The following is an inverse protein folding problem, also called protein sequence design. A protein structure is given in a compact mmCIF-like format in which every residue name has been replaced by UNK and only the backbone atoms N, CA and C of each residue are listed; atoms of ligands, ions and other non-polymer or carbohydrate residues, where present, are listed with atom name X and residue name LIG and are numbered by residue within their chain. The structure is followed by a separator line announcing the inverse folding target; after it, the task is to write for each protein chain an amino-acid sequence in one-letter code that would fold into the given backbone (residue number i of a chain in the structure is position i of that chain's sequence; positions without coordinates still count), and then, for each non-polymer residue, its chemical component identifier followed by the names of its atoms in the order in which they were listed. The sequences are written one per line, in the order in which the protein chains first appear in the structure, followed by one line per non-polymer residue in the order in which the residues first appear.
data_IF_355177548261
#
_entry.id   IF_355177548261
#
_cell.length_a   1.000
_cell.length_b   1.000
_cell.length_c   1.000
_cell.angle_alpha   90.00
_cell.angle_beta   90.00
_cell.angle_gamma   90.00
#
_symmetry.space_group_name_H-M   'P 1'
#
loop_
_entity.id
_entity.type
_entity.pdbx_description
1 polymer ?
#
# COMPACT_ATOMS: atom_id res chain seq x y z
N UNK A 1 -60.01 56.09 13.11
CA UNK A 1 -58.48 55.81 13.33
C UNK A 1 -58.02 55.22 14.70
N UNK A 2 -57.02 54.38 14.77
CA UNK A 2 -55.95 53.41 13.54
C UNK A 2 -56.07 52.35 14.45
N UNK A 3 -55.60 51.19 14.43
CA UNK A 3 -55.19 50.05 14.79
C UNK A 3 -53.83 49.97 14.74
N UNK A 4 -53.29 49.86 16.08
CA UNK A 4 -51.87 49.52 16.15
C UNK A 4 -51.23 48.28 15.49
N UNK A 5 -50.45 47.98 14.38
CA UNK A 5 -50.29 46.69 13.90
C UNK A 5 -48.85 46.71 14.77
N UNK A 6 -49.23 45.48 15.43
CA UNK A 6 -47.66 44.85 16.27
C UNK A 6 -47.46 44.19 14.98
N UNK A 7 -45.89 44.84 15.12
CA UNK A 7 -44.72 43.65 13.82
C UNK A 7 -44.51 42.70 14.41
N UNK A 8 -44.61 41.75 13.58
CA UNK A 8 -44.03 40.55 14.45
C UNK A 8 -42.50 40.16 13.88
N UNK A 9 -41.67 40.32 14.92
CA UNK A 9 -40.58 39.75 14.49
C UNK A 9 -40.02 38.26 14.43
N UNK A 10 -40.11 37.98 13.04
CA UNK A 10 -39.54 36.58 13.00
C UNK A 10 -38.42 36.66 13.55
N UNK A 11 -38.29 36.04 14.49
CA UNK A 11 -36.50 35.61 15.19
C UNK A 11 -36.38 34.41 13.88
N UNK A 12 -35.40 34.66 12.96
CA UNK A 12 -34.97 33.93 12.12
C UNK A 12 -33.97 33.15 13.16
N UNK A 13 -34.01 32.33 13.63
CA UNK A 13 -32.48 31.20 14.70
C UNK A 13 -32.31 30.59 13.94
N UNK A 14 -30.78 31.10 13.77
CA UNK A 14 -29.72 30.92 13.29
C UNK A 14 -28.84 29.71 13.82
N UNK A 15 -29.58 28.32 13.46
CA UNK A 15 -29.14 27.34 14.22
C UNK A 15 -27.82 27.26 13.35
N UNK A 16 -26.63 27.73 14.39
CA UNK A 16 -25.34 26.75 13.70
C UNK A 16 -25.46 25.58 13.80
N UNK A 17 -25.50 24.92 12.36
CA UNK A 17 -25.35 23.47 11.88
C UNK A 17 -23.67 22.97 12.51
N UNK A 18 -23.90 22.85 13.63
CA UNK A 18 -22.79 21.91 15.03
C UNK A 18 -22.67 20.65 13.87
N UNK A 19 -21.44 20.69 12.77
CA UNK A 19 -21.60 19.22 12.39
C UNK A 19 -20.75 18.55 13.59
N UNK A 20 -21.69 17.32 13.77
CA UNK A 20 -21.06 16.67 14.53
C UNK A 20 -19.37 16.33 14.91
N UNK A 21 -18.22 16.26 15.86
CA UNK A 21 -17.41 16.56 16.34
C UNK A 21 -16.40 15.09 15.25
N UNK A 22 -17.02 14.01 15.13
CA UNK A 22 -16.61 12.60 14.27
C UNK A 22 -16.54 13.59 12.94
N UNK A 23 -17.91 13.72 12.94
CA UNK A 23 -18.35 14.62 10.37
C UNK A 23 -16.73 15.55 10.39
N UNK A 24 -16.08 16.68 11.91
CA UNK A 24 -15.68 17.54 11.34
C UNK A 24 -14.58 16.98 10.85
N UNK A 25 -14.14 16.21 11.80
CA UNK A 25 -12.62 15.46 12.20
C UNK A 25 -12.16 14.28 10.86
N UNK A 26 -13.39 13.46 10.24
CA UNK A 26 -13.44 13.03 8.86
C UNK A 26 -13.65 13.97 7.82
N UNK A 27 -13.91 15.16 7.62
CA UNK A 27 -13.65 16.36 6.62
C UNK A 27 -12.16 16.74 6.99
N UNK A 28 -11.68 17.23 8.08
CA UNK A 28 -10.33 17.25 8.50
C UNK A 28 -9.26 16.10 7.57
N UNK A 29 -9.33 14.81 7.84
CA UNK A 29 -8.93 13.69 7.84
C UNK A 29 -8.51 13.63 5.81
N UNK A 30 -10.02 13.78 5.37
CA UNK A 30 -9.57 13.77 3.84
C UNK A 30 -8.84 14.92 3.11
N UNK A 31 -9.32 16.12 3.93
CA UNK A 31 -8.45 17.19 3.55
C UNK A 31 -7.00 16.69 3.59
N UNK A 32 -6.54 16.37 4.35
CA UNK A 32 -5.19 15.90 4.64
C UNK A 32 -4.64 15.25 4.04
N UNK A 33 -5.81 14.22 3.71
CA UNK A 33 -5.20 12.96 3.10
C UNK A 33 -4.57 13.81 1.31
N UNK A 34 -5.87 14.47 1.40
CA UNK A 34 -5.93 15.19 -0.45
C UNK A 34 -3.99 16.31 -0.63
N UNK A 35 -4.09 16.70 0.69
CA UNK A 35 -3.24 17.36 0.80
C UNK A 35 -1.61 16.59 0.34
N UNK A 36 -1.58 15.89 1.60
CA UNK A 36 -0.57 14.36 1.48
C UNK A 36 -0.75 14.37 -0.40
N UNK A 37 -1.39 13.65 -0.45
CA UNK A 37 -1.61 12.80 -2.29
C UNK A 37 -1.04 13.93 -2.91
N UNK A 38 -1.12 15.63 -3.05
CA UNK A 38 -1.32 16.45 -3.74
C UNK A 38 0.42 16.52 -3.77
N UNK A 39 0.85 16.62 -2.46
CA UNK A 39 2.31 16.34 -2.13
C UNK A 39 2.99 15.62 -2.98
N UNK A 40 2.67 14.53 -2.84
CA UNK A 40 3.57 12.95 -3.56
C UNK A 40 2.92 13.51 -4.53
N UNK A 41 2.37 14.12 -5.47
CA UNK A 41 2.07 14.12 -7.03
C UNK A 41 3.24 15.18 -7.22
N UNK A 42 3.30 16.32 -6.36
CA UNK A 42 4.39 17.24 -6.93
C UNK A 42 5.57 16.84 -6.28
N UNK A 43 5.88 15.84 -5.63
CA UNK A 43 7.42 15.13 -5.67
C UNK A 43 7.55 14.45 -6.78
N UNK A 44 6.28 13.84 -7.34
CA UNK A 44 6.69 12.83 -8.61
C UNK A 44 7.14 13.48 -9.71
N UNK A 45 6.51 14.93 -9.70
CA UNK A 45 7.05 15.72 -11.05
C UNK A 45 8.34 16.16 -10.74
N UNK A 46 9.38 16.38 -9.50
CA UNK A 46 10.32 16.80 -9.53
C UNK A 46 10.99 16.16 -9.44
N UNK A 47 10.56 14.46 -8.70
CA UNK A 47 11.59 13.90 -8.71
C UNK A 47 11.97 12.21 -9.98
N UNK A 48 10.27 12.15 -10.48
CA UNK A 48 9.85 10.65 -10.56
C UNK A 48 9.83 9.74 -9.74
N UNK A 49 9.21 10.08 -8.57
CA UNK A 49 9.25 8.60 -7.71
C UNK A 49 8.80 9.50 -6.66
N UNK A 50 7.68 8.24 -5.96
CA UNK A 50 7.05 9.03 -4.49
C UNK A 50 7.92 8.13 -3.74
N UNK A 51 7.61 8.80 -2.16
CA UNK A 51 8.42 8.56 -1.16
C UNK A 51 7.72 8.20 0.07
N UNK A 52 7.81 7.76 0.99
CA UNK A 52 7.37 7.97 2.34
C UNK A 52 6.96 8.76 2.89
N UNK A 53 5.48 9.23 3.39
CA UNK A 53 4.84 10.30 3.89
C UNK A 53 5.81 11.36 4.81
N UNK A 54 6.62 10.58 5.59
CA UNK A 54 7.58 11.06 6.76
C UNK A 54 8.31 11.70 5.89
N UNK A 55 8.51 11.60 4.71
CA UNK A 55 9.86 12.64 3.91
C UNK A 55 9.65 13.96 3.06
N UNK A 56 8.14 13.86 2.94
CA UNK A 56 7.56 15.23 2.39
C UNK A 56 7.76 16.35 3.09
N UNK A 57 7.84 16.55 4.66
CA UNK A 57 8.23 17.51 5.07
C UNK A 57 9.63 18.18 4.94
N UNK A 58 10.06 17.42 4.44
CA UNK A 58 11.81 17.62 4.50
C UNK A 58 12.28 18.57 3.30
N UNK A 59 13.58 19.86 4.19
CA UNK A 59 14.12 20.21 3.36
C UNK A 59 14.90 19.76 2.17
N UNK A 60 15.69 20.60 1.51
CA UNK A 60 16.89 20.59 0.34
C UNK A 60 18.13 20.91 0.90
N UNK A 61 18.15 21.68 1.70
CA UNK A 61 19.18 22.60 2.14
C UNK A 61 19.83 22.31 3.63
N UNK A 62 19.47 22.30 4.88
CA UNK A 62 19.32 22.33 5.95
C UNK A 62 18.56 20.77 6.68
N UNK A 63 19.16 19.73 7.26
CA UNK A 63 18.79 18.66 8.24
C UNK A 63 18.03 19.34 9.22
N UNK A 64 17.07 19.25 8.71
CA UNK A 64 15.89 19.26 10.33
C UNK A 64 16.36 18.34 11.36
N UNK A 65 16.77 18.80 12.22
CA UNK A 65 17.82 18.00 13.62
C UNK A 65 16.17 17.13 14.04
N UNK A 66 14.99 17.60 13.88
CA UNK A 66 13.58 16.97 14.48
C UNK A 66 13.63 15.80 13.16
N UNK A 67 13.75 15.50 12.18
CA UNK A 67 13.14 15.03 10.90
C UNK A 67 14.18 13.85 11.00
N UNK A 68 13.45 12.90 11.44
CA UNK A 68 13.99 11.15 11.82
C UNK A 68 14.42 10.60 11.03
N UNK A 69 14.33 11.43 9.24
CA UNK A 69 14.27 10.72 8.03
C UNK A 69 14.45 11.41 7.19
N UNK A 70 15.32 12.33 7.46
CA UNK A 70 16.01 12.87 6.78
C UNK A 70 16.37 13.00 5.39
N UNK A 71 15.37 13.30 3.85
CA UNK A 71 16.10 12.97 2.53
C UNK A 71 17.78 13.27 2.31
N UNK A 72 18.04 13.85 3.54
CA UNK A 72 19.61 14.26 2.91
C UNK A 72 20.53 13.62 4.04
N UNK A 73 19.95 12.33 4.83
CA UNK A 73 20.45 11.77 6.16
C UNK A 73 20.70 10.24 4.91
N UNK A 74 21.70 9.74 6.03
CA UNK A 74 22.14 7.87 5.72
C UNK A 74 21.84 7.83 4.40
N UNK A 75 22.33 8.42 3.21
CA UNK A 75 22.51 7.95 1.40
C UNK A 75 20.94 8.19 1.06
N UNK A 76 19.95 8.95 1.52
CA UNK A 76 18.85 10.01 0.84
C UNK A 76 17.33 9.23 1.39
N UNK A 77 16.85 8.99 0.23
CA UNK A 77 15.23 8.30 1.39
C UNK A 77 14.75 7.08 0.39
N UNK A 78 14.04 5.82 0.93
CA UNK A 78 13.58 4.73 -0.27
C UNK A 78 12.41 5.87 -1.24
N UNK A 79 12.87 5.69 -2.56
CA UNK A 79 12.01 6.02 -3.42
C UNK A 79 11.33 4.95 -4.18
N UNK A 80 9.73 5.15 -4.51
CA UNK A 80 9.14 4.22 -4.93
C UNK A 80 9.00 4.65 -6.37
N UNK A 81 8.95 3.95 -6.93
CA UNK A 81 8.96 4.21 -8.60
C UNK A 81 7.29 4.32 -9.33
N UNK A 82 7.27 5.59 -9.79
CA UNK A 82 5.80 5.40 -9.82
C UNK A 82 5.26 4.85 -10.72
N UNK A 83 5.24 4.18 -11.72
CA UNK A 83 5.15 3.13 -12.63
C UNK A 83 5.16 1.49 -12.15
N UNK A 84 6.12 1.51 -11.49
CA UNK A 84 6.12 0.16 -10.56
C UNK A 84 5.83 -0.29 -9.59
N UNK A 85 5.35 0.66 -8.70
CA UNK A 85 4.75 0.75 -6.96
C UNK A 85 5.60 0.31 -6.04
N UNK A 86 6.96 -0.58 -6.09
CA UNK A 86 7.80 -0.73 -4.99
C UNK A 86 8.38 0.30 -4.91
N UNK A 87 9.49 0.51 -3.93
CA UNK A 87 10.60 0.96 -3.42
C UNK A 87 12.07 0.63 -4.79
N UNK A 88 12.73 1.57 -5.32
CA UNK A 88 14.09 1.15 -5.84
C UNK A 88 14.77 -0.15 -5.71
N UNK A 89 14.83 -1.24 -6.30
CA UNK A 89 16.09 -1.80 -5.90
C UNK A 89 17.30 -1.55 -5.99
N UNK A 90 18.08 -1.40 -4.75
CA UNK A 90 19.36 -0.77 -4.20
C UNK A 90 19.28 -0.07 -3.26
N UNK A 91 18.29 0.19 -2.51
CA UNK A 91 18.19 1.13 -1.00
C UNK A 91 17.47 2.44 -1.59
N UNK A 92 18.41 3.10 -0.60
CA UNK A 92 17.97 4.52 -0.56
C UNK A 92 18.69 5.54 -1.62
N UNK A 93 17.98 6.45 -1.57
CA UNK A 93 18.47 7.11 -2.63
C UNK A 93 18.41 8.86 -2.65
N UNK A 94 19.25 9.47 -2.41
CA UNK A 94 19.95 10.90 -2.42
C UNK A 94 18.91 11.40 -3.79
N UNK A 95 17.82 11.88 -3.40
CA UNK A 95 17.08 12.88 -3.94
C UNK A 95 17.51 14.46 -4.55
N UNK A 96 18.27 14.63 -3.36
CA UNK A 96 18.97 16.53 -3.64
C UNK A 96 19.62 16.02 -4.58
N UNK A 97 21.04 15.55 -4.93
CA UNK A 97 22.44 15.83 -5.79
C UNK A 97 21.90 15.22 -7.13
N UNK A 98 20.53 14.68 -7.70
CA UNK A 98 20.07 13.84 -8.38
C UNK A 98 19.73 15.56 -10.09
N UNK A 99 19.93 14.86 -11.26
CA UNK A 99 18.73 15.43 -12.21
C UNK A 99 17.88 16.05 -12.27
N UNK A 100 17.28 14.99 -11.54
CA UNK A 100 15.75 15.44 -11.12
C UNK A 100 15.70 15.64 -9.84
N UNK A 101 15.53 17.11 -9.24
CA UNK A 101 16.36 17.20 -7.87
C UNK A 101 15.00 17.56 -6.91
N UNK A 102 15.24 16.71 -5.58
CA UNK A 102 13.97 16.99 -5.06
C UNK A 102 13.87 19.04 -4.41
N UNK A 103 12.37 19.08 -4.78
CA UNK A 103 12.26 20.76 -4.58
C UNK A 103 11.76 20.70 -2.83
N UNK A 104 11.36 20.01 -2.27
CA UNK A 104 11.01 19.76 -0.95
C UNK A 104 11.62 20.93 -0.20
N UNK A 105 10.42 21.66 0.72
CA UNK A 105 9.15 20.37 1.40
C UNK A 105 7.49 20.67 0.64
N UNK A 106 7.54 19.88 0.70
CA UNK A 106 6.21 19.75 -0.36
C UNK A 106 4.98 19.68 0.52
N UNK A 107 5.33 19.50 1.79
CA UNK A 107 3.92 19.48 2.63
C UNK A 107 4.62 20.53 4.06
N UNK A 108 3.66 20.72 4.99
CA UNK A 108 4.93 21.02 6.56
C UNK A 108 3.89 20.52 7.91
N UNK A 109 4.11 19.30 8.24
CA UNK A 109 3.15 18.97 9.29
C UNK A 109 3.48 19.37 10.28
N UNK A 110 1.56 19.65 10.98
CA UNK A 110 1.42 20.10 12.31
C UNK A 110 2.56 20.37 13.47
N UNK A 111 3.20 20.93 13.79
CA UNK A 111 3.82 20.41 15.19
C UNK A 111 3.20 19.59 16.52
N UNK A 112 3.84 18.34 16.50
CA UNK A 112 2.84 17.38 17.49
C UNK A 112 2.26 16.61 16.46
N UNK A 113 2.08 16.59 15.39
CA UNK A 113 1.36 15.87 14.86
C UNK A 113 2.25 14.83 13.96
N UNK A 114 2.97 14.30 14.10
CA UNK A 114 4.02 12.95 13.67
C UNK A 114 4.30 12.02 14.53
N UNK A 115 4.74 10.92 14.35
CA UNK A 115 5.01 9.45 15.25
C UNK A 115 6.22 9.40 15.94
N UNK A 116 6.18 10.29 16.87
CA UNK A 116 7.45 10.58 17.42
C UNK A 116 8.30 8.99 17.93
N UNK A 117 7.43 7.97 18.28
CA UNK A 117 8.65 6.57 18.83
C UNK A 117 7.94 5.15 17.65
N UNK A 118 8.77 4.58 17.97
CA UNK A 118 8.38 3.20 17.11
C UNK A 118 7.07 3.02 17.06
N UNK A 119 6.19 2.81 16.71
CA UNK A 119 4.54 2.93 16.48
C UNK A 119 4.05 1.62 15.50
N UNK A 120 2.79 1.49 15.04
CA UNK A 120 2.37 0.70 14.52
C UNK A 120 2.94 0.43 12.85
N UNK A 121 3.35 2.04 12.12
CA UNK A 121 4.21 2.41 11.44
C UNK A 121 5.09 3.37 11.35
N UNK A 122 5.99 3.89 10.48
CA UNK A 122 6.97 4.89 10.46
C UNK A 122 7.06 5.62 11.45
N UNK A 123 8.24 5.66 11.98
CA UNK A 123 8.51 6.89 13.26
C UNK A 123 9.03 8.23 11.97
N UNK A 124 8.24 9.38 12.33
CA UNK A 124 7.43 10.14 11.60
C UNK A 124 6.63 10.62 10.69
N UNK A 125 6.08 9.58 10.45
CA UNK A 125 4.76 9.40 10.08
C UNK A 125 3.64 10.62 9.93
N UNK A 126 3.13 11.36 9.53
CA UNK A 126 2.02 12.55 9.90
C UNK A 126 0.71 11.52 10.81
N UNK A 127 -0.02 12.13 11.48
CA UNK A 127 -0.99 11.91 11.86
C UNK A 127 -2.27 12.23 11.87
N UNK A 128 -3.05 11.26 12.06
CA UNK A 128 -4.41 11.70 11.37
C UNK A 128 -5.44 12.56 12.87
N UNK A 129 -6.72 12.81 12.87
CA UNK A 129 -7.41 13.59 13.60
C UNK A 129 -7.40 13.07 14.75
N UNK A 130 -7.72 11.82 14.83
CA UNK A 130 -7.83 10.66 16.13
C UNK A 130 -6.02 10.50 16.56
N UNK A 131 -4.89 10.63 16.06
CA UNK A 131 -3.29 10.68 16.40
C UNK A 131 -3.18 9.20 15.70
N UNK A 132 -3.50 8.18 15.06
CA UNK A 132 -2.76 7.46 14.32
C UNK A 132 -2.32 7.41 13.18
N UNK A 133 -1.33 7.10 12.53
CA UNK A 133 -0.63 7.20 11.46
C UNK A 133 -1.72 7.38 10.32
N UNK A 134 -1.45 7.57 9.40
CA UNK A 134 -1.35 7.57 7.73
C UNK A 134 -0.80 7.05 7.38
N UNK A 135 -1.73 5.55 6.74
CA UNK A 135 -0.60 4.53 5.90
C UNK A 135 -0.35 4.43 4.56
N UNK A 136 0.25 4.48 4.10
CA UNK A 136 0.44 4.60 2.68
C UNK A 136 0.77 3.35 1.49
N UNK A 137 -0.12 2.94 1.24
CA UNK A 137 -0.07 1.69 -0.07
C UNK A 137 0.44 2.18 -1.38
N UNK A 138 1.09 1.65 -1.91
CA UNK A 138 0.65 0.67 -3.94
C UNK A 138 0.25 0.55 -4.27
N UNK A 139 -0.52 -0.42 -4.93
CA UNK A 139 -1.07 -1.56 -5.39
C UNK A 139 0.08 -2.78 -5.38
N UNK A 140 0.88 -2.82 -4.79
CA UNK A 140 1.52 -3.88 -4.74
C UNK A 140 1.53 -4.32 -2.98
N UNK A 141 1.25 -2.99 -2.23
CA UNK A 141 1.05 -3.31 -0.61
C UNK A 141 1.04 -2.54 0.24
N UNK A 142 1.24 -2.21 1.35
CA UNK A 142 1.51 -1.11 2.35
C UNK A 142 3.27 -0.70 2.22
N UNK A 143 3.74 0.45 1.93
CA UNK A 143 5.18 1.09 1.59
C UNK A 143 5.26 1.09 3.27
N UNK A 144 6.72 0.43 3.15
CA UNK A 144 7.59 0.40 4.40
C UNK A 144 9.04 1.71 4.25
N UNK A 145 8.67 2.42 4.84
CA UNK A 145 9.70 3.58 4.71
C UNK A 145 11.34 3.33 5.25
N UNK A 146 10.98 2.13 6.16
CA UNK A 146 11.90 2.22 7.25
C UNK A 146 12.57 1.16 6.89
N UNK A 147 11.81 0.03 6.16
CA UNK A 147 12.51 -1.20 5.40
C UNK A 147 12.67 -0.96 3.35
N UNK A 148 12.10 -0.04 3.08
CA UNK A 148 12.23 -0.18 1.83
C UNK A 148 11.28 -1.07 1.24
N UNK A 149 10.33 -1.46 1.48
CA UNK A 149 9.91 -2.73 1.05
C UNK A 149 7.81 -2.48 0.88
N UNK A 150 7.74 -3.47 -0.09
CA UNK A 150 5.99 -2.99 0.13
C UNK A 150 5.50 -4.44 0.78
N UNK A 151 4.27 -4.41 1.42
CA UNK A 151 4.48 -5.32 2.70
C UNK A 151 2.68 -6.00 2.36
N UNK A 152 2.24 -6.95 2.71
CA UNK A 152 0.72 -7.11 2.56
C UNK A 152 -0.03 -7.24 4.20
N UNK A 153 0.70 -5.91 5.15
CA UNK A 153 0.59 -5.55 6.01
C UNK A 153 -0.88 -4.94 6.40
N UNK A 154 -2.30 -4.53 6.71
CA UNK A 154 -3.41 -4.20 6.70
C UNK A 154 -4.30 -4.38 5.14
N UNK A 155 -4.32 -3.40 4.64
CA UNK A 155 -4.96 -3.66 3.17
C UNK A 155 -4.33 -4.38 2.44
N UNK A 156 -2.84 -4.75 2.24
CA UNK A 156 -2.28 -5.21 1.39
C UNK A 156 -1.99 -4.87 -0.43
N UNK A 157 -2.47 -5.43 -0.58
CA UNK A 157 -2.60 -5.24 -2.21
C UNK A 157 -3.83 -4.91 -2.83
N UNK A 158 -4.81 -4.33 -2.11
CA UNK A 158 -6.53 -4.81 -1.86
C UNK A 158 -6.60 -3.37 -3.46
N UNK A 159 -5.73 -2.49 -3.20
CA UNK A 159 -5.86 -1.63 -3.83
C UNK A 159 -5.37 -1.73 -5.16
N UNK A 160 -5.85 -0.91 -6.38
CA UNK A 160 -5.34 -0.75 -7.65
C UNK A 160 -4.53 0.66 -8.15
N UNK A 161 -4.41 1.45 -6.90
CA UNK A 161 -3.90 2.69 -6.99
C UNK A 161 -3.01 3.01 -5.76
N UNK A 162 -2.11 4.10 -5.72
CA UNK A 162 -1.75 5.02 -5.16
C UNK A 162 -3.09 5.31 -3.68
N UNK A 163 -2.78 4.95 -2.75
CA UNK A 163 -4.03 4.85 -1.74
C UNK A 163 -2.91 5.32 -0.16
N UNK A 164 -3.31 6.68 0.21
CA UNK A 164 -3.54 7.08 1.69
C UNK A 164 -4.89 6.18 2.33
N UNK A 165 -4.64 5.48 3.70
CA UNK A 165 -5.65 5.18 4.64
C UNK A 165 -5.32 5.51 5.83
N UNK A 166 -6.66 6.26 6.38
CA UNK A 166 -6.60 6.54 8.24
C UNK A 166 -7.40 5.48 8.21
N UNK A 167 -7.13 4.76 9.60
CA UNK A 167 -7.82 4.03 10.38
C UNK A 167 -9.13 4.84 11.24
N UNK A 168 -9.12 5.88 11.14
CA UNK A 168 -10.18 6.69 11.79
C UNK A 168 -10.22 6.59 13.40
N UNK A 169 -11.30 6.47 13.89
CA UNK A 169 -11.74 6.86 15.43
C UNK A 169 -10.97 5.36 16.58
N UNK A 170 -11.37 4.56 16.09
CA UNK A 170 -10.71 2.96 15.73
C UNK A 170 -9.39 2.29 16.09
N UNK A 171 -8.82 2.79 14.96
CA UNK A 171 -6.82 2.54 15.08
C UNK A 171 -7.03 1.42 14.30
N UNK A 172 -7.93 1.10 13.85
CA UNK A 172 -8.13 -0.64 13.46
C UNK A 172 -8.70 -0.93 12.23
N UNK A 173 -8.17 -1.54 11.29
CA UNK A 173 -8.52 -2.05 9.93
C UNK A 173 -9.71 -1.91 9.92
N UNK A 174 -10.95 -1.41 9.56
CA UNK A 174 -12.10 -1.70 9.37
C UNK A 174 -12.93 -1.05 8.53
N UNK A 175 -14.45 -1.34 8.13
CA UNK A 175 -15.51 -0.94 6.97
C UNK A 175 -15.56 0.99 7.66
N UNK A 176 -15.08 1.29 8.46
CA UNK A 176 -15.39 2.70 8.72
C UNK A 176 -14.29 3.69 8.41
N UNK A 177 -12.88 3.43 7.92
CA UNK A 177 -11.76 3.73 7.57
C UNK A 177 -11.76 4.68 6.22
N UNK A 178 -10.86 5.43 6.50
CA UNK A 178 -11.11 6.77 5.13
C UNK A 178 -9.99 6.10 4.00
N UNK A 179 -10.28 6.08 3.13
CA UNK A 179 -9.41 6.12 1.62
C UNK A 179 -9.52 7.02 0.75
N UNK A 180 -8.19 7.40 0.53
CA UNK A 180 -8.02 8.32 -0.73
C UNK A 180 -6.87 7.73 -1.53
N UNK A 181 -7.40 7.94 -2.89
CA UNK A 181 -6.53 7.21 -4.06
C UNK A 181 -6.15 8.37 -5.20
N UNK A 182 -4.82 8.29 -5.35
CA UNK A 182 -3.78 9.25 -6.25
C UNK A 182 -3.16 8.94 -7.21
N UNK A 183 -2.71 9.39 -7.80
CA UNK A 183 -1.42 9.31 -8.87
C UNK A 183 -1.83 8.32 -10.26
N UNK A 184 -0.57 8.02 -11.17
CA UNK A 184 -0.94 7.11 -11.68
C UNK A 184 -1.28 5.77 -11.62
N UNK A 185 -2.22 5.13 -12.24
CA UNK A 185 -2.37 3.43 -11.94
C UNK A 185 -0.94 2.59 -12.27
N UNK A 186 -0.62 1.46 -11.60
CA UNK A 186 0.32 1.11 -12.02
C UNK A 186 0.22 0.61 -13.59
N UNK A 187 1.64 0.45 -14.26
CA UNK A 187 1.71 0.38 -15.96
C UNK A 187 2.57 -1.13 -15.53
N UNK A 188 3.24 -1.45 -14.39
CA UNK A 188 3.82 -2.55 -13.96
C UNK A 188 3.18 -3.44 -14.28
N UNK A 189 3.33 -5.07 -15.00
CA UNK A 189 2.99 -6.23 -15.20
C UNK A 189 3.76 -6.99 -13.75
N UNK A 190 2.90 -7.54 -12.93
CA UNK A 190 3.34 -7.78 -11.51
C UNK A 190 2.26 -8.94 -11.03
N UNK A 191 2.92 -9.82 -10.32
CA UNK A 191 2.58 -10.73 -9.06
C UNK A 191 2.67 -10.63 -8.33
N UNK A 192 1.63 -10.33 -7.00
CA UNK A 192 2.06 -9.20 -5.46
C UNK A 192 1.75 -10.30 -4.63
N UNK A 193 0.69 -11.62 -4.56
CA UNK A 193 0.41 -12.25 -3.56
C UNK A 193 -0.13 -13.33 -4.51
N UNK A 194 -0.49 -14.36 -2.89
CA UNK A 194 -1.37 -16.03 -3.40
C UNK A 194 -2.08 -15.85 -2.30
N UNK A 195 -3.12 -16.97 -2.39
CA UNK A 195 -4.18 -17.05 -1.96
C UNK A 195 -4.38 -18.29 -2.57
N UNK A 196 -5.30 -18.92 -0.94
CA UNK A 196 -5.91 -20.42 -1.60
C UNK A 196 -5.58 -21.67 0.01
N UNK A 197 -6.35 -22.53 -0.06
CA UNK A 197 -6.43 -23.27 0.53
C UNK A 197 -4.77 -23.96 0.47
N UNK A 198 -3.88 -24.35 2.04
CA UNK A 198 -1.97 -24.36 1.84
C UNK A 198 -1.43 -23.42 1.42
N UNK A 199 -1.83 -22.41 1.32
CA UNK A 199 -0.92 -21.16 0.79
C UNK A 199 -0.50 -20.52 2.30
N UNK A 200 0.91 -20.31 2.27
CA UNK A 200 0.97 -19.80 3.50
C UNK A 200 1.92 -18.36 3.50
N UNK A 201 1.63 -17.53 3.53
CA UNK A 201 2.65 -15.77 3.12
C UNK A 201 4.20 -16.13 3.53
N UNK A 202 5.03 -15.85 3.06
CA UNK A 202 6.39 -15.60 3.70
C UNK A 202 6.03 -14.26 5.00
N UNK A 203 7.36 -14.93 5.79
CA UNK A 203 7.14 -13.94 7.00
C UNK A 203 6.84 -12.62 7.20
N UNK A 204 6.84 -11.32 7.31
CA UNK A 204 6.71 -9.92 7.68
C UNK A 204 7.77 -9.37 8.83
N UNK A 205 8.33 -8.81 8.49
CA UNK A 205 8.85 -8.30 7.48
C UNK A 205 9.44 -9.52 6.28
N UNK A 206 9.02 -9.60 5.24
CA UNK A 206 10.20 -10.16 4.29
C UNK A 206 11.14 -9.37 3.05
N UNK A 207 12.23 -9.04 3.98
CA UNK A 207 13.37 -8.14 2.92
C UNK A 207 13.67 -8.65 1.78
N UNK A 208 13.79 -9.50 1.05
CA UNK A 208 13.50 -10.22 0.06
C UNK A 208 14.24 -11.41 -0.42
N UNK A 209 13.42 -12.37 0.14
CA UNK A 209 13.47 -14.24 -0.05
C UNK A 209 12.94 -15.15 0.48
N UNK A 210 12.07 -14.91 1.29
CA UNK A 210 11.26 -16.19 1.52
C UNK A 210 10.06 -16.05 1.05
N UNK A 211 9.82 -17.51 0.35
CA UNK A 211 9.00 -18.39 -0.31
C UNK A 211 7.75 -17.87 0.27
N UNK A 212 6.60 -18.07 -0.75
CA UNK A 212 5.55 -18.43 0.17
C UNK A 212 5.34 -20.06 -0.02
N UNK A 213 5.09 -20.94 1.03
CA UNK A 213 4.64 -22.24 0.79
C UNK A 213 3.55 -22.48 0.13
N UNK A 214 3.50 -23.77 -0.26
CA UNK A 214 1.93 -24.01 -1.63
C UNK A 214 1.99 -25.45 -1.77
N UNK A 215 0.65 -25.44 -0.90
CA UNK A 215 0.13 -27.26 -1.19
C UNK A 215 0.16 -27.83 -2.00
N UNK A 216 0.64 -28.69 -2.99
CA UNK A 216 0.69 -28.87 -4.29
C UNK A 216 -0.53 -30.44 -4.74
N UNK A 217 -1.25 -30.12 -5.33
CA UNK A 217 -2.82 -30.66 -5.78
C UNK A 217 -3.65 -29.37 -5.43
N UNK A 218 -3.83 -28.24 -4.88
CA UNK A 218 -4.70 -27.24 -4.48
C UNK A 218 -4.52 -26.33 -5.87
N UNK A 219 -5.99 -25.41 -5.65
CA UNK A 219 -5.93 -24.39 -6.68
C UNK A 219 -5.56 -23.58 -5.55
N UNK A 220 -4.72 -22.57 -6.17
CA UNK A 220 -4.32 -21.69 -5.34
C UNK A 220 -4.44 -20.41 -6.44
N UNK A 221 -5.06 -18.97 -5.52
CA UNK A 221 -5.55 -17.70 -6.37
C UNK A 221 -4.04 -16.86 -6.82
N UNK A 222 -3.71 -16.79 -7.72
CA UNK A 222 -2.54 -15.60 -8.20
C UNK A 222 -3.42 -14.23 -8.16
N UNK A 223 -2.88 -13.16 -7.23
CA UNK A 223 -3.35 -11.97 -7.33
C UNK A 223 -2.13 -11.15 -7.88
N UNK A 224 -2.10 -10.29 -8.83
CA UNK A 224 -1.32 -9.16 -9.23
C UNK A 224 -1.97 -8.15 -9.86
N UNK A 225 -1.47 -7.69 -11.14
CA UNK A 225 -1.72 -6.32 -12.10
C UNK A 225 -1.53 -6.92 -13.60
N UNK A 226 -2.46 -6.00 -13.87
CA UNK A 226 -2.37 -5.92 -15.20
C UNK A 226 -1.99 -7.52 -16.15
N UNK A 227 -2.31 -8.45 -15.61
CA UNK A 227 -2.83 -10.21 -16.38
C UNK A 227 -3.85 -9.65 -17.18
N UNK A 228 -4.45 -8.71 -17.53
CA UNK A 228 -5.60 -8.71 -18.83
C UNK A 228 -6.62 -9.52 -18.20
N UNK A 229 -7.63 -8.86 -19.12
CA UNK A 229 -9.25 -9.20 -18.49
C UNK A 229 -9.86 -11.23 -19.23
N UNK A 230 -8.79 -11.31 -19.54
CA UNK A 230 -9.20 -12.97 -20.08
C UNK A 230 -7.44 -13.72 -20.24
N UNK A 231 -7.42 -14.72 -20.22
CA UNK A 231 -6.21 -15.68 -20.24
C UNK A 231 -5.23 -15.19 -21.81
N UNK A 232 -6.37 -15.29 -22.77
CA UNK A 232 -5.45 -15.70 -24.53
C UNK A 232 -4.73 -16.39 -24.49
N UNK A 233 -3.14 -15.32 -24.75
CA UNK A 233 -2.13 -16.24 -24.74
C UNK A 233 -1.31 -15.87 -23.20
N UNK A 234 -1.64 -15.76 -22.17
CA UNK A 234 -1.05 -15.63 -20.81
C UNK A 234 -0.77 -17.41 -20.24
N UNK A 235 0.40 -17.68 -19.85
CA UNK A 235 0.70 -18.55 -19.11
C UNK A 235 1.16 -18.20 -17.53
N UNK A 236 0.35 -19.34 -16.47
CA UNK A 236 1.26 -19.48 -15.01
C UNK A 236 2.44 -20.19 -15.30
N UNK A 237 3.72 -19.73 -15.04
CA UNK A 237 4.93 -20.15 -14.65
C UNK A 237 5.37 -20.47 -13.34
N UNK A 238 5.99 -21.67 -13.41
CA UNK A 238 6.71 -21.91 -11.81
C UNK A 238 7.97 -22.55 -12.09
N UNK A 239 8.96 -21.78 -12.05
CA UNK A 239 10.45 -21.80 -12.94
C UNK A 239 9.71 -22.42 -14.38
N UNK A 240 10.66 -23.34 -14.48
CA UNK A 240 10.50 -23.64 -15.79
C UNK A 240 9.32 -25.01 -15.93
N UNK A 241 8.40 -24.41 -14.87
CA UNK A 241 7.22 -25.79 -14.82
C UNK A 241 5.88 -24.77 -15.59
N UNK A 242 5.04 -24.90 -16.59
CA UNK A 242 4.17 -24.10 -16.81
C UNK A 242 2.59 -24.89 -16.37
N UNK A 243 1.73 -24.42 -15.67
CA UNK A 243 -0.07 -24.25 -14.66
C UNK A 243 -0.59 -24.73 -15.54
N UNK A 244 -0.64 -25.45 -16.56
CA UNK A 244 -1.35 -25.70 -17.46
C UNK A 244 -3.14 -25.84 -16.92
N UNK A 245 -3.26 -26.17 -15.26
CA UNK A 245 -4.69 -26.25 -14.83
C UNK A 245 -5.08 -24.64 -14.14
N UNK A 246 -5.43 -23.55 -15.48
CA UNK A 246 -6.56 -22.63 -15.20
C UNK A 246 -7.56 -22.17 -15.06
N UNK A 247 -7.90 -22.16 -14.42
CA UNK A 247 -9.72 -22.72 -13.87
C UNK A 247 -10.67 -20.97 -13.85
N UNK A 248 -9.58 -20.09 -13.57
CA UNK A 248 -10.11 -18.34 -14.20
C UNK A 248 -9.17 -18.07 -14.21
N UNK A 249 -9.03 -16.26 -14.94
CA UNK A 249 -8.25 -15.18 -15.43
C UNK A 249 -9.12 -13.95 -15.40
N UNK A 250 -8.71 -12.83 -14.84
CA UNK A 250 -9.09 -11.79 -14.47
C UNK A 250 -7.66 -10.58 -14.94
N UNK A 251 -8.03 -9.40 -15.02
CA UNK A 251 -6.95 -8.73 -14.74
C UNK A 251 -5.73 -8.52 -13.13
N UNK A 252 -6.52 -8.93 -12.54
CA UNK A 252 -5.96 -8.81 -11.22
C UNK A 252 -6.13 -10.80 -10.02
N UNK A 253 -6.44 -11.03 -10.99
CA UNK A 253 -6.75 -12.52 -9.89
C UNK A 253 -6.23 -13.79 -11.21
N UNK A 254 -5.75 -14.79 -10.93
CA UNK A 254 -5.99 -16.21 -11.77
C UNK A 254 -6.08 -17.22 -11.00
N UNK A 255 -6.94 -18.09 -11.12
CA UNK A 255 -7.12 -19.46 -10.31
C UNK A 255 -6.37 -20.42 -10.89
N UNK A 256 -5.43 -21.31 -10.31
CA UNK A 256 -4.80 -22.29 -11.19
C UNK A 256 -4.20 -23.15 -10.16
N UNK A 257 -4.59 -24.17 -10.20
CA UNK A 257 -3.84 -25.79 -10.44
C UNK A 257 -2.82 -25.72 -9.81
N UNK A 258 -2.14 -26.10 -8.40
CA UNK A 258 -0.86 -26.88 -8.43
C UNK A 258 -0.73 -28.15 -8.77
N UNK A 259 0.10 -28.77 -10.09
CA UNK A 259 0.36 -30.35 -10.05
C UNK A 259 0.53 -30.92 -8.96
N UNK A 260 -0.57 -32.03 -8.60
CA UNK A 260 -0.19 -33.05 -7.64
C UNK A 260 1.26 -33.29 -7.43
N UNK A 261 1.90 -33.64 -6.65
CA UNK A 261 3.05 -34.24 -6.27
C UNK A 261 4.39 -32.83 -6.71
N UNK A 262 4.25 -32.41 -6.80
CA UNK A 262 4.96 -31.07 -7.37
C UNK A 262 5.69 -30.23 -6.20
N UNK A 263 7.27 -30.66 -6.39
CA UNK A 263 7.87 -30.18 -4.88
C UNK A 263 9.36 -29.52 -5.76
N UNK A 264 8.87 -27.97 -5.53
CA UNK A 264 9.87 -27.24 -6.10
C UNK A 264 10.08 -26.08 -5.45
N UNK A 265 11.57 -25.30 -5.52
CA UNK A 265 11.43 -24.03 -4.93
C UNK A 265 11.53 -23.11 -6.25
N UNK A 266 10.79 -22.34 -7.08
CA UNK A 266 11.10 -21.47 -8.48
C UNK A 266 10.44 -20.26 -7.52
N UNK A 267 10.39 -19.58 -8.27
CA UNK A 267 9.66 -18.22 -9.08
C UNK A 267 8.12 -18.71 -9.67
N UNK A 268 7.45 -18.17 -9.07
CA UNK A 268 5.92 -17.56 -10.17
C UNK A 268 5.71 -16.80 -10.72
N UNK A 269 5.48 -16.66 -11.90
CA UNK A 269 5.23 -15.32 -12.70
C UNK A 269 4.20 -15.87 -14.42
N UNK A 270 4.40 -14.26 -14.19
CA UNK A 270 3.01 -14.58 -15.70
C UNK A 270 3.77 -14.08 -17.13
N UNK A 271 3.38 -15.27 -17.93
CA UNK A 271 4.06 -14.61 -19.33
C UNK A 271 2.96 -13.86 -19.82
N UNK A 272 2.78 -13.38 -21.02
CA UNK A 272 2.02 -12.94 -22.13
C UNK A 272 2.51 -12.52 -23.14
N UNK A 273 2.34 -13.17 -23.92
CA UNK A 273 3.38 -12.97 -25.22
C UNK A 273 4.64 -12.84 -24.87
N UNK A 274 5.41 -11.93 -25.32
CA UNK A 274 6.80 -11.41 -25.09
C UNK A 274 7.13 -11.01 -23.54
N UNK A 275 6.20 -10.05 -22.81
CA UNK A 275 5.62 -10.08 -21.54
C UNK A 275 5.90 -11.29 -20.53
N UNK A 276 7.06 -10.94 -19.29
CA UNK A 276 6.75 -11.38 -18.66
C UNK A 276 6.77 -10.28 -16.94
N UNK A 277 5.83 -11.10 -15.96
CA UNK A 277 5.47 -10.61 -14.67
C UNK A 277 6.72 -10.35 -14.12
N UNK A 278 6.59 -9.63 -13.30
CA UNK A 278 7.52 -9.61 -11.50
C UNK A 278 7.01 -10.90 -11.27
N UNK A 279 7.71 -11.66 -10.13
CA UNK A 279 7.81 -12.70 -9.74
C UNK A 279 7.72 -12.85 -8.26
N UNK A 280 7.10 -13.56 -7.64
CA UNK A 280 7.46 -14.13 -6.22
C UNK A 280 7.84 -15.35 -5.95
N UNK A 281 8.73 -15.46 -5.10
CA UNK A 281 9.08 -16.64 -4.79
C UNK A 281 7.98 -17.92 -4.13
N UNK A 282 8.11 -18.99 -4.45
CA UNK A 282 7.21 -19.97 -4.50
C UNK A 282 8.21 -21.20 -3.71
N UNK A 283 7.60 -22.05 -2.93
CA UNK A 283 7.90 -23.67 -2.44
C UNK A 283 6.74 -23.94 -2.33
N UNK A 284 6.90 -25.10 -3.20
CA UNK A 284 5.71 -26.15 -3.48
C UNK A 284 6.07 -27.22 -3.11
N UNK A 285 5.61 -27.70 -2.51
CA UNK A 285 5.67 -28.99 -1.83
C UNK A 285 3.88 -29.74 -1.61
N UNK A 286 3.95 -31.37 -1.89
CA UNK A 286 2.86 -31.82 -0.97
C UNK A 286 2.38 -31.23 0.23
N UNK A 287 1.10 -31.28 0.38
CA UNK A 287 0.31 -31.05 1.64
C UNK A 287 0.89 -31.93 2.78
N UNK A 288 1.16 -31.52 4.06
CA UNK A 288 1.55 -32.36 5.01
C UNK A 288 0.27 -32.70 5.49
N UNK A 289 0.11 -34.30 5.92
CA UNK A 289 -1.16 -34.49 6.43
C UNK A 289 -0.86 -33.85 8.03
N UNK A 290 -1.85 -32.99 8.49
CA UNK A 290 -2.24 -33.21 9.85
C UNK A 290 -1.44 -34.48 10.63
N UNK A 291 -0.49 -34.41 11.28
CA UNK A 291 0.19 -35.63 12.31
C UNK A 291 -1.53 -35.84 13.00
N UNK A 292 -2.02 -36.70 12.97
CA UNK A 292 -2.99 -37.71 14.08
C UNK A 292 -2.53 -38.14 14.67
N UNK A 293 -1.71 -37.32 15.90
CA UNK A 293 -1.25 -38.32 17.07
C UNK A 293 -2.00 -39.21 17.76
N UNK A 294 -2.60 -40.39 16.97
CA UNK A 294 -3.24 -41.15 17.71
C UNK A 294 -2.90 -41.90 18.85
N UNK A 295 -2.08 -41.34 19.99
CA UNK A 295 -1.72 -41.70 21.14
C UNK A 295 -2.45 -40.97 22.17
N UNK A 296 -3.70 -41.34 22.49
CA UNK A 296 -4.23 -41.31 23.66
C UNK A 296 -5.44 -42.67 23.34
N UNK A 297 -5.56 -43.99 23.25
CA UNK A 297 -6.01 -44.89 23.81
C UNK A 297 -5.57 -45.28 24.79
#
# INVERSE_FOLDING_TARGET
MKPFLRTAFLALTLTALCVPATAQSVAVALSEMQTLANAEDVCALDTNFYVSLEALNDLSSTPDPASRDNVLSNGGTYAAETWRGDFRPGGRLDLVNRTLAWGGPYVTFQFGRTQETAGPYDVGSPLDPWGTPYWFYSPLGLLRGDTGTATLEGYGDQFGRYTIVSYGLDGVKSADDLTYQFGPGLTSFVVTSLYGAWVTPPPVPNPGGAAWKVGSGNTITVRGINFGSTQGTGQVMLGSTELTGVTRWSNREIDVIIPVGLTVQAPLFITRGAQQSLAVQVDAAPPVAAVVDWQIY
#
